data_IF_587306824215
#
_entry.id   IF_587306824215
#
_cell.length_a   1.000
_cell.length_b   1.000
_cell.length_c   1.000
_cell.angle_alpha   90.00
_cell.angle_beta   90.00
_cell.angle_gamma   90.00
#
_symmetry.space_group_name_H-M   'P 1'
#
loop_
_entity.id
_entity.type
_entity.pdbx_description
1 polymer ?
#
# COMPACT_ATOMS: atom_id res chain seq x y z
N UNK A 1 13.33 -48.65 -2.50
CA UNK A 1 11.88 -48.42 -1.60
C UNK A 1 12.22 -47.06 -1.27
N UNK A 2 11.70 -46.02 -1.37
CA UNK A 2 10.50 -45.93 -2.10
C UNK A 2 10.45 -44.22 -2.48
N UNK A 3 9.86 -43.83 -3.51
CA UNK A 3 9.03 -43.44 -3.84
C UNK A 3 8.56 -41.45 -4.03
N UNK A 4 8.81 -40.90 -4.98
CA UNK A 4 8.46 -39.58 -4.95
C UNK A 4 7.13 -39.37 -4.34
N UNK A 5 6.94 -37.90 -3.88
CA UNK A 5 5.78 -37.44 -3.52
C UNK A 5 5.62 -36.35 -4.20
N UNK A 6 4.67 -36.47 -5.22
CA UNK A 6 3.78 -35.19 -5.91
C UNK A 6 3.24 -34.08 -5.29
N UNK A 7 3.08 -32.96 -5.11
CA UNK A 7 1.74 -32.42 -4.43
C UNK A 7 0.54 -32.30 -5.74
N UNK A 8 -0.75 -33.03 -5.88
CA UNK A 8 -1.53 -32.65 -6.11
C UNK A 8 -2.63 -33.36 -5.24
N UNK A 9 -3.78 -32.22 -5.18
CA UNK A 9 -4.82 -32.81 -4.77
C UNK A 9 -4.93 -33.03 -3.23
N UNK A 10 -5.83 -32.06 -2.51
CA UNK A 10 -6.63 -32.13 -1.61
C UNK A 10 -7.72 -30.73 -1.57
N UNK A 11 -8.33 -30.24 -1.85
CA UNK A 11 -9.58 -29.23 -1.85
C UNK A 11 -10.16 -29.55 -0.52
N UNK A 12 -9.75 -29.62 0.88
CA UNK A 12 -10.49 -29.98 2.13
C UNK A 12 -11.68 -28.85 2.12
N UNK A 13 -13.32 -29.05 2.78
CA UNK A 13 -14.09 -28.43 2.40
C UNK A 13 -14.24 -27.41 3.98
N UNK A 14 -14.21 -26.30 3.85
CA UNK A 14 -14.77 -25.54 4.70
C UNK A 14 -15.48 -25.91 5.95
N UNK A 15 -14.43 -26.04 7.22
CA UNK A 15 -15.13 -26.14 8.41
C UNK A 15 -16.00 -24.80 8.80
N UNK A 16 -17.42 -24.92 9.70
CA UNK A 16 -18.38 -23.71 10.25
C UNK A 16 -17.08 -23.55 11.34
N UNK A 17 -17.12 -21.62 11.40
CA UNK A 17 -16.43 -21.46 12.15
C UNK A 17 -16.70 -21.56 13.88
N UNK A 18 -16.00 -22.58 14.41
CA UNK A 18 -16.03 -22.69 15.80
C UNK A 18 -15.54 -21.73 16.52
N UNK A 19 -16.32 -21.01 17.47
CA UNK A 19 -15.21 -20.31 17.87
C UNK A 19 -14.50 -20.44 19.25
N UNK A 20 -13.21 -21.00 18.54
CA UNK A 20 -11.69 -21.23 19.17
C UNK A 20 -11.16 -19.43 18.96
N UNK A 21 -10.54 -19.34 20.42
CA UNK A 21 -9.94 -17.93 20.86
C UNK A 21 -8.54 -17.89 19.64
N UNK A 22 -8.84 -16.51 18.91
CA UNK A 22 -7.44 -16.57 18.10
C UNK A 22 -6.46 -16.71 18.83
N UNK A 23 -5.41 -17.52 18.34
CA UNK A 23 -3.92 -17.25 19.34
C UNK A 23 -3.48 -15.54 19.34
N UNK A 24 -2.99 -15.41 20.31
CA UNK A 24 -2.01 -14.40 19.90
C UNK A 24 -0.57 -14.15 18.78
N UNK A 25 -1.09 -13.70 17.97
CA UNK A 25 -0.09 -13.51 17.52
C UNK A 25 0.72 -12.73 17.14
N UNK A 26 1.47 -12.43 17.87
CA UNK A 26 2.49 -10.93 17.72
C UNK A 26 3.77 -11.21 16.56
N UNK A 27 3.54 -9.84 15.62
CA UNK A 27 4.01 -9.87 14.19
C UNK A 27 4.97 -8.40 14.81
N UNK A 28 6.35 -8.86 14.68
CA UNK A 28 7.57 -7.60 14.60
C UNK A 28 7.43 -7.17 13.20
N UNK A 29 6.49 -6.05 13.35
CA UNK A 29 6.71 -5.63 11.52
C UNK A 29 8.08 -4.62 11.64
N UNK A 30 8.50 -4.72 10.50
CA UNK A 30 10.04 -3.64 10.20
C UNK A 30 9.45 -2.31 10.33
N UNK A 31 9.96 -1.50 10.78
CA UNK A 31 9.74 0.08 11.14
C UNK A 31 8.88 0.33 10.17
N UNK A 32 9.28 0.61 9.14
CA UNK A 32 8.22 0.74 7.85
C UNK A 32 7.71 -0.53 7.54
N UNK A 33 6.76 -0.27 6.93
CA UNK A 33 5.65 -1.56 6.34
C UNK A 33 5.20 -1.13 5.00
N UNK A 34 5.70 0.14 4.36
CA UNK A 34 5.64 0.75 3.02
C UNK A 34 7.12 0.56 2.78
N UNK A 35 7.40 0.33 1.52
CA UNK A 35 8.87 0.41 0.30
C UNK A 35 8.61 0.45 -0.80
N UNK A 36 8.79 1.21 -1.27
CA UNK A 36 8.93 1.27 -2.87
C UNK A 36 10.08 1.78 -3.72
N UNK A 37 10.50 1.42 -4.08
CA UNK A 37 11.92 1.67 -5.18
C UNK A 37 11.41 1.39 -6.98
N UNK A 38 11.80 3.07 -7.10
CA UNK A 38 11.75 3.22 -8.67
C UNK A 38 13.16 3.84 -9.03
N UNK A 39 13.65 3.29 -10.29
CA UNK A 39 14.44 3.72 -11.13
C UNK A 39 13.94 4.88 -11.84
N UNK A 40 14.82 6.22 -11.82
CA UNK A 40 14.87 7.32 -12.33
C UNK A 40 16.05 7.75 -13.02
N UNK A 41 16.11 8.40 -13.87
CA UNK A 41 17.16 8.42 -14.92
C UNK A 41 18.68 7.73 -13.99
N UNK A 42 18.56 6.53 -14.15
CA UNK A 42 19.79 5.41 -13.88
C UNK A 42 20.18 5.35 -12.00
N UNK A 43 19.05 6.54 -11.24
CA UNK A 43 19.50 6.63 -9.73
C UNK A 43 18.10 6.06 -9.24
N UNK A 44 18.13 4.89 -8.33
CA UNK A 44 17.29 4.50 -7.98
C UNK A 44 16.84 5.56 -6.39
N UNK A 45 15.10 5.46 -6.90
CA UNK A 45 14.72 6.61 -5.99
C UNK A 45 13.48 5.80 -5.08
N UNK A 46 14.05 5.64 -3.88
CA UNK A 46 13.42 5.27 -3.00
C UNK A 46 12.51 5.67 -1.67
N UNK A 47 11.46 5.33 -1.39
CA UNK A 47 10.01 6.14 -0.52
C UNK A 47 9.77 4.52 0.80
N UNK A 48 9.79 5.57 1.61
CA UNK A 48 9.12 4.66 3.27
C UNK A 48 7.82 5.13 3.84
N UNK A 49 7.10 4.09 4.49
CA UNK A 49 5.82 4.74 5.18
C UNK A 49 4.88 3.63 6.18
N UNK A 50 4.67 4.45 6.77
CA UNK A 50 3.45 3.69 7.18
C UNK A 50 2.48 3.43 7.23
N UNK A 51 1.29 2.16 7.12
CA UNK A 51 -0.11 2.62 6.87
C UNK A 51 -0.22 2.88 7.69
N UNK A 52 -1.21 4.08 7.87
CA UNK A 52 -2.26 4.78 9.44
C UNK A 52 -3.72 4.09 9.67
N UNK A 53 -4.33 3.58 7.93
CA UNK A 53 -5.58 2.99 8.27
C UNK A 53 -5.23 2.24 6.77
N UNK A 54 -5.99 0.69 6.88
CA UNK A 54 -6.87 0.09 5.96
C UNK A 54 -7.68 -0.39 6.34
N UNK A 55 -8.93 -0.16 5.33
CA UNK A 55 -9.83 -0.09 5.50
C UNK A 55 -10.61 -0.43 4.13
N UNK A 56 -10.65 -1.71 3.80
CA UNK A 56 -10.83 -2.77 2.82
C UNK A 56 -12.52 -2.25 2.06
N UNK A 57 -12.84 -2.28 0.86
CA UNK A 57 -11.86 -1.36 -0.04
C UNK A 57 -12.34 -0.01 0.02
N UNK A 58 -12.50 0.36 0.45
CA UNK A 58 -13.01 1.69 0.49
C UNK A 58 -11.76 2.71 0.59
N UNK A 59 -11.07 1.92 1.89
CA UNK A 59 -9.71 3.71 2.31
C UNK A 59 -8.59 3.28 2.17
N UNK A 60 -7.30 3.79 2.19
CA UNK A 60 -6.34 3.56 2.52
C UNK A 60 -5.30 5.13 2.58
N UNK A 61 -4.72 4.61 4.18
CA UNK A 61 -3.93 5.79 4.41
C UNK A 61 -2.84 5.67 4.69
N UNK A 62 -1.53 6.47 4.71
CA UNK A 62 0.14 5.81 4.85
C UNK A 62 0.44 7.15 4.87
N UNK A 63 1.53 6.70 5.77
CA UNK A 63 2.90 7.96 5.22
C UNK A 63 3.58 8.09 4.03
N UNK A 64 4.26 8.78 3.75
CA UNK A 64 5.12 8.96 2.78
C UNK A 64 6.41 9.79 3.15
N UNK A 65 7.54 9.27 2.94
CA UNK A 65 8.95 10.03 2.81
C UNK A 65 9.74 9.33 1.91
N UNK A 66 10.78 10.58 1.22
CA UNK A 66 11.47 10.23 0.19
C UNK A 66 13.45 10.34 1.00
N UNK A 67 13.05 10.18 2.00
CA UNK A 67 14.58 10.65 2.57
C UNK A 67 13.81 10.26 3.80
N UNK A 68 15.30 9.13 4.69
CA UNK A 68 14.89 9.26 6.15
C UNK A 68 15.08 9.91 6.76
N UNK A 69 15.81 11.18 6.86
CA UNK A 69 15.58 12.55 7.98
C UNK A 69 13.88 13.09 7.89
N UNK A 70 13.58 12.43 6.99
CA UNK A 70 11.65 13.33 7.35
C UNK A 70 11.37 12.29 8.39
N UNK A 71 11.85 11.27 9.22
CA UNK A 71 10.76 10.27 9.53
C UNK A 71 9.87 10.96 10.81
N UNK A 72 10.90 12.03 11.15
CA UNK A 72 9.61 12.92 12.33
C UNK A 72 8.67 13.56 11.97
N UNK A 73 8.57 13.94 10.39
CA UNK A 73 7.49 15.11 10.41
C UNK A 73 7.01 14.39 8.44
N UNK A 74 6.46 13.16 8.56
CA UNK A 74 6.63 12.77 7.25
C UNK A 74 5.28 13.19 6.24
N UNK A 75 5.13 12.98 5.17
CA UNK A 75 3.83 13.41 4.57
C UNK A 75 3.19 12.11 4.52
N UNK A 76 1.52 12.70 4.35
CA UNK A 76 0.14 11.86 4.42
C UNK A 76 -0.23 11.81 3.12
N UNK A 77 -0.36 10.20 2.92
CA UNK A 77 -1.37 10.21 1.87
C UNK A 77 -2.67 9.35 2.11
N UNK A 78 -3.61 9.80 1.71
CA UNK A 78 -5.24 9.36 1.77
C UNK A 78 -5.80 9.00 -0.04
N UNK A 79 -5.73 7.61 0.15
CA UNK A 79 -6.80 7.36 -1.21
C UNK A 79 -8.04 7.01 -0.60
N UNK A 80 -9.29 7.26 -1.08
CA UNK A 80 -10.80 7.30 -1.23
C UNK A 80 -11.36 5.98 -2.47
N UNK A 81 -12.02 5.13 -2.28
CA UNK A 81 -12.42 4.70 -3.59
C UNK A 81 -13.77 4.47 -2.84
N UNK A 82 -14.93 5.47 -3.80
CA UNK A 82 -16.18 5.51 -3.74
C UNK A 82 -16.67 4.55 -4.83
N UNK A 83 -17.72 4.24 -4.64
CA UNK A 83 -18.50 3.31 -5.97
C UNK A 83 -19.29 4.33 -6.67
N UNK A 84 -19.04 4.06 -8.36
CA UNK A 84 -19.52 4.60 -9.11
C UNK A 84 -20.19 4.05 -10.28
N UNK A 85 -21.55 3.92 -10.35
CA UNK A 85 -22.11 3.58 -11.61
C UNK A 85 -21.41 1.71 -11.56
N UNK A 86 -20.90 0.86 -12.63
CA UNK A 86 -20.47 0.12 -12.51
C UNK A 86 -18.58 0.27 -12.65
N UNK A 87 -18.46 1.29 -11.97
CA UNK A 87 -17.29 1.23 -11.61
C UNK A 87 -16.56 2.51 -10.17
N UNK A 88 -15.82 3.52 -10.13
CA UNK A 88 -15.52 3.78 -9.17
C UNK A 88 -15.16 4.98 -9.19
N UNK A 89 -14.96 5.90 -8.14
CA UNK A 89 -14.00 7.21 -8.24
C UNK A 89 -13.50 7.34 -6.90
N UNK A 90 -11.62 6.92 -7.42
CA UNK A 90 -10.95 7.15 -6.41
C UNK A 90 -10.39 8.76 -6.61
N UNK A 91 -9.95 8.69 -5.23
CA UNK A 91 -9.48 10.63 -4.56
C UNK A 91 -8.49 10.44 -4.37
N UNK A 92 -7.04 10.91 -4.36
CA UNK A 92 -5.76 10.96 -3.41
C UNK A 92 -5.88 12.38 -3.17
N UNK A 93 -5.55 12.48 -1.90
CA UNK A 93 -5.35 13.34 -1.26
C UNK A 93 -3.54 13.11 -0.32
N UNK A 94 -2.98 14.21 -1.06
CA UNK A 94 -1.01 14.29 -0.07
C UNK A 94 -1.01 15.21 0.49
N UNK A 95 -1.03 15.13 1.70
CA UNK A 95 -0.84 16.17 2.58
C UNK A 95 0.37 16.95 2.60
N UNK A 96 0.72 17.61 2.31
CA UNK A 96 2.88 18.06 2.13
C UNK A 96 2.74 19.34 2.76
N UNK A 97 3.90 19.13 3.67
CA UNK A 97 4.69 20.41 4.89
C UNK A 97 4.40 21.82 4.05
N UNK A 98 4.55 22.94 3.99
CA UNK A 98 4.34 24.18 3.11
C UNK A 98 5.62 24.20 2.57
N UNK A 99 6.82 23.78 3.37
CA UNK A 99 8.36 23.48 2.85
C UNK A 99 8.49 23.02 1.31
N UNK A 100 7.44 22.21 1.11
CA UNK A 100 7.53 21.56 0.10
C UNK A 100 6.65 21.85 -1.21
N UNK A 101 6.14 23.05 -1.16
CA UNK A 101 5.09 23.99 -1.68
C UNK A 101 5.71 23.44 -3.16
N UNK A 102 7.24 23.93 -3.37
CA UNK A 102 7.38 23.98 -5.08
C UNK A 102 7.48 22.23 -5.36
N UNK A 103 7.51 21.01 -5.23
CA UNK A 103 7.26 19.98 -5.35
C UNK A 103 5.48 19.63 -5.60
N UNK A 104 4.38 20.31 -5.38
CA UNK A 104 3.13 20.31 -5.75
C UNK A 104 2.49 19.62 -6.90
N UNK A 105 3.33 20.69 -7.83
CA UNK A 105 2.86 19.97 -9.67
C UNK A 105 3.60 18.86 -9.58
N UNK A 106 4.87 18.71 -9.29
CA UNK A 106 5.21 17.31 -9.61
C UNK A 106 5.01 16.24 -9.33
N UNK A 107 4.43 16.35 -7.71
CA UNK A 107 3.53 15.46 -7.15
C UNK A 107 2.31 15.13 -7.66
N UNK A 108 1.41 16.18 -8.21
CA UNK A 108 0.28 15.75 -8.78
C UNK A 108 0.44 15.24 -10.39
N UNK A 109 1.93 15.32 -10.45
CA UNK A 109 2.08 14.51 -12.34
C UNK A 109 2.21 13.14 -12.03
N UNK A 110 2.79 13.17 -10.94
CA UNK A 110 3.55 11.52 -10.64
C UNK A 110 2.26 11.03 -10.15
N UNK A 111 1.66 11.33 -9.45
CA UNK A 111 -0.19 10.82 -9.16
C UNK A 111 -0.61 10.48 -10.14
N UNK A 112 -1.00 11.38 -11.04
CA UNK A 112 -1.44 10.89 -12.54
C UNK A 112 -1.06 10.21 -13.38
N UNK A 113 0.19 10.18 -13.42
CA UNK A 113 0.28 9.11 -14.24
C UNK A 113 0.84 7.67 -13.25
N UNK A 114 0.66 7.48 -12.58
CA UNK A 114 0.76 6.11 -11.75
C UNK A 114 -1.23 5.72 -11.67
N UNK A 115 -2.24 6.49 -11.73
CA UNK A 115 -3.41 6.33 -11.61
C UNK A 115 -3.90 5.88 -13.55
N UNK A 116 -3.22 6.59 -14.48
CA UNK A 116 -3.35 6.58 -16.17
C UNK A 116 -3.38 5.04 -15.96
N UNK A 117 -2.03 4.26 -15.60
CA UNK A 117 -1.61 3.33 -15.63
C UNK A 117 -2.36 2.52 -15.04
N UNK A 118 -3.02 2.60 -14.45
CA UNK A 118 -3.92 2.13 -13.75
C UNK A 118 -5.37 1.29 -13.88
N UNK A 119 -5.75 2.45 -14.65
CA UNK A 119 -6.77 2.94 -15.72
C UNK A 119 -6.81 2.01 -16.68
N UNK A 120 -5.57 1.57 -17.45
CA UNK A 120 -5.23 1.21 -18.67
C UNK A 120 -4.63 -0.50 -18.61
N UNK A 121 -4.93 -0.89 -17.53
CA UNK A 121 -5.08 -2.59 -17.05
C UNK A 121 -6.25 -3.11 -17.21
#
# INVERSE_FOLDING_TARGET
MAARQTPDDACTPFTPFGSLPMPKLAFRFPKYCLHTASMRDGTEARHWGKYLVQDRPRKIVFTWIVDLSEEFDPSRVTFSIEPDGEGCIATIIHELDAKWADYVAQTETGWSCMMRATDAL
#
